data_IF_508631416876
#
_entry.id   IF_508631416876
#
_cell.length_a   1.000
_cell.length_b   1.000
_cell.length_c   1.000
_cell.angle_alpha   90.00
_cell.angle_beta   90.00
_cell.angle_gamma   90.00
#
_symmetry.space_group_name_H-M   'P 1'
#
loop_
_entity.id
_entity.type
_entity.pdbx_description
1 polymer ?
#
# COMPACT_ATOMS: atom_id res chain seq x y z
N UNK A 1 -1.33 0.74 13.42
CA UNK A 1 0.02 1.12 13.10
C UNK A 1 0.25 2.60 13.28
N UNK A 2 -0.35 3.31 12.26
CA UNK A 2 -0.52 4.82 11.84
C UNK A 2 -0.83 5.42 13.03
N UNK A 3 -1.75 5.06 13.97
CA UNK A 3 -1.84 5.96 14.98
C UNK A 3 -1.43 5.89 16.54
N UNK A 4 -0.67 4.64 16.71
CA UNK A 4 -0.36 4.09 17.79
C UNK A 4 1.22 4.04 17.84
N UNK A 5 1.83 3.58 16.36
CA UNK A 5 3.11 3.92 16.37
C UNK A 5 3.75 4.35 14.94
N UNK A 6 3.72 5.76 14.68
CA UNK A 6 3.95 6.48 13.83
C UNK A 6 5.43 6.00 13.52
N UNK A 7 6.01 6.53 14.36
CA UNK A 7 7.63 6.30 14.14
C UNK A 7 7.57 5.19 13.63
N UNK A 8 7.17 3.92 13.04
CA UNK A 8 7.64 3.09 11.83
C UNK A 8 7.75 3.65 10.92
N UNK A 9 6.98 4.56 10.11
CA UNK A 9 7.16 5.26 9.03
C UNK A 9 8.87 6.15 9.28
N UNK A 10 9.74 6.13 8.44
CA UNK A 10 11.09 7.00 8.37
C UNK A 10 10.06 8.97 8.01
N UNK A 11 9.33 9.09 7.56
CA UNK A 11 9.13 10.05 7.01
C UNK A 11 7.42 10.66 8.00
N UNK A 12 7.18 10.43 8.92
CA UNK A 12 6.24 10.43 10.03
C UNK A 12 5.85 11.63 10.19
N UNK A 13 6.60 12.81 10.60
CA UNK A 13 6.56 14.40 10.81
C UNK A 13 5.57 14.21 9.92
N UNK A 14 5.70 14.71 8.67
CA UNK A 14 4.69 14.63 7.58
C UNK A 14 3.51 14.67 7.59
N UNK A 15 2.89 13.59 8.70
CA UNK A 15 1.82 13.18 9.24
C UNK A 15 0.69 14.44 9.77
N UNK A 16 1.49 15.53 10.24
CA UNK A 16 0.87 16.51 11.05
C UNK A 16 0.07 17.12 10.60
N UNK A 17 0.71 17.17 9.18
CA UNK A 17 0.41 17.96 8.18
C UNK A 17 -0.37 17.88 7.06
N UNK A 18 -1.11 16.71 7.13
CA UNK A 18 -1.37 15.83 6.12
C UNK A 18 -2.88 15.23 6.07
N UNK A 19 -3.93 15.97 5.81
CA UNK A 19 -5.11 15.46 6.23
C UNK A 19 -5.39 13.87 4.68
N UNK A 20 -4.64 14.13 4.04
CA UNK A 20 -4.93 13.38 2.73
C UNK A 20 -4.57 11.56 3.54
N UNK A 21 -5.00 10.57 3.13
CA UNK A 21 -5.35 9.08 3.36
C UNK A 21 -5.42 8.55 1.68
N UNK A 22 -4.49 7.29 1.85
CA UNK A 22 -4.35 6.62 0.69
C UNK A 22 -2.62 6.10 0.01
N UNK A 23 -2.75 5.33 -0.57
CA UNK A 23 -1.65 4.63 -1.13
C UNK A 23 -0.65 5.78 -1.61
N UNK A 24 -0.87 6.73 -2.16
CA UNK A 24 0.34 7.96 -2.73
C UNK A 24 0.82 8.64 -0.94
N UNK A 25 -0.50 8.40 0.03
CA UNK A 25 0.19 9.15 1.23
C UNK A 25 1.20 8.25 2.18
N UNK A 26 0.46 7.04 1.75
CA UNK A 26 1.26 5.87 2.41
C UNK A 26 2.88 5.26 1.70
N UNK A 27 3.25 6.00 0.64
CA UNK A 27 4.25 5.65 -0.34
C UNK A 27 5.45 7.21 0.17
N UNK A 28 4.50 8.08 0.65
CA UNK A 28 5.16 9.32 0.53
C UNK A 28 5.92 9.37 2.56
N UNK A 29 4.60 8.15 3.27
CA UNK A 29 5.45 8.31 4.57
C UNK A 29 6.91 7.56 4.45
N UNK A 30 6.42 6.46 4.00
CA UNK A 30 7.53 5.17 3.55
C UNK A 30 8.96 5.90 3.16
N UNK A 31 8.68 6.92 2.18
CA UNK A 31 9.67 6.78 0.92
C UNK A 31 9.96 8.25 0.73
N UNK A 32 9.58 9.19 1.34
CA UNK A 32 9.91 10.75 1.77
C UNK A 32 9.29 11.50 0.24
N UNK A 33 8.72 10.53 -0.90
CA UNK A 33 7.69 11.30 -2.00
C UNK A 33 6.52 10.66 -2.58
N UNK A 34 5.36 11.58 -2.40
CA UNK A 34 3.96 10.69 -2.84
C UNK A 34 3.93 9.36 -4.53
N UNK A 35 3.36 8.62 -4.45
CA UNK A 35 2.68 8.44 -5.55
C UNK A 35 2.86 9.17 -7.14
N UNK A 36 3.14 9.36 -8.15
CA UNK A 36 2.33 9.92 -9.02
C UNK A 36 0.88 9.22 -9.23
N UNK A 37 -0.19 10.36 -9.58
CA UNK A 37 -1.76 9.71 -9.76
C UNK A 37 -2.12 9.91 -10.87
N UNK A 38 -0.87 10.52 -12.03
CA UNK A 38 -1.34 10.92 -13.13
C UNK A 38 -1.83 10.20 -13.81
N UNK A 39 -1.92 8.61 -14.32
CA UNK A 39 -3.17 8.09 -14.82
C UNK A 39 -4.53 6.88 -14.17
N UNK A 40 -4.63 7.23 -12.66
CA UNK A 40 -5.49 7.11 -11.71
C UNK A 40 -6.55 7.20 -12.94
N UNK A 41 -6.92 8.21 -13.73
CA UNK A 41 -8.26 8.06 -14.55
C UNK A 41 -8.18 8.42 -15.43
N UNK A 42 -7.23 7.94 -16.41
CA UNK A 42 -7.34 7.21 -17.69
C UNK A 42 -8.22 6.32 -18.10
N UNK A 43 -8.16 6.25 -19.25
CA UNK A 43 -9.05 5.15 -19.73
C UNK A 43 -8.72 3.88 -20.21
N UNK A 44 -8.88 3.43 -18.34
CA UNK A 44 -8.23 2.10 -18.74
C UNK A 44 -9.27 0.95 -19.36
N UNK A 45 -9.75 1.46 -20.23
CA UNK A 45 -10.89 0.58 -21.16
C UNK A 45 -10.44 0.71 -22.45
N UNK A 46 -9.86 1.82 -23.29
CA UNK A 46 -9.09 2.13 -24.20
C UNK A 46 -7.82 0.47 -24.55
N UNK A 47 -7.97 0.06 -26.07
CA UNK A 47 -7.13 -0.93 -26.36
C UNK A 47 -6.49 -0.17 -27.18
N UNK A 48 -4.89 -0.90 -27.71
CA UNK A 48 -3.93 -1.11 -26.38
C UNK A 48 -4.09 -0.57 -25.37
N UNK A 49 -3.18 -0.82 -24.06
CA UNK A 49 -2.94 0.11 -22.89
C UNK A 49 -2.03 0.93 -23.19
N UNK A 50 -1.35 2.09 -22.90
CA UNK A 50 -0.58 2.92 -23.00
C UNK A 50 0.45 2.61 -21.99
N UNK A 51 2.17 2.37 -22.60
CA UNK A 51 2.68 2.04 -22.06
C UNK A 51 3.24 2.87 -20.60
N UNK A 52 2.66 4.28 -20.38
CA UNK A 52 2.13 4.65 -19.22
C UNK A 52 1.31 4.04 -18.17
N UNK A 53 0.11 3.83 -18.59
CA UNK A 53 -0.44 2.88 -17.98
C UNK A 53 -0.18 1.66 -17.83
N UNK A 54 0.64 1.06 -18.04
CA UNK A 54 1.54 -0.40 -17.35
C UNK A 54 2.51 0.16 -16.66
N UNK A 55 3.17 1.00 -16.74
CA UNK A 55 4.18 1.52 -15.71
C UNK A 55 3.90 1.95 -14.27
N UNK A 56 2.44 2.61 -14.54
CA UNK A 56 1.37 3.25 -13.43
C UNK A 56 1.12 1.82 -12.52
N UNK A 57 0.46 0.48 -13.32
CA UNK A 57 -0.27 -0.21 -12.92
C UNK A 57 0.63 -1.23 -12.14
N UNK A 58 2.29 -1.03 -12.77
CA UNK A 58 2.85 -1.85 -11.86
C UNK A 58 3.56 -1.45 -10.97
N UNK A 59 3.85 0.13 -10.86
CA UNK A 59 4.12 0.61 -9.79
C UNK A 59 3.26 0.72 -8.71
N UNK A 60 2.00 0.57 -8.84
CA UNK A 60 0.96 0.67 -8.16
C UNK A 60 1.19 -0.64 -6.92
N UNK A 61 1.29 -1.65 -7.97
CA UNK A 61 1.64 -3.25 -7.20
C UNK A 61 2.91 -3.51 -6.48
N UNK A 62 4.04 -2.92 -7.38
CA UNK A 62 5.09 -2.86 -6.31
C UNK A 62 5.31 -2.05 -5.77
N UNK A 63 4.95 -1.05 -5.17
CA UNK A 63 5.31 -0.25 -3.75
C UNK A 63 4.26 -0.95 -2.31
N UNK A 64 3.72 -1.87 -3.00
CA UNK A 64 2.85 -2.34 -1.52
C UNK A 64 3.56 -4.02 -1.04
N UNK A 65 4.45 -4.53 -1.65
CA UNK A 65 5.58 -4.65 -1.40
C UNK A 65 6.90 -4.38 -1.03
N UNK A 66 7.12 -3.35 -1.11
CA UNK A 66 7.95 -2.40 -0.71
C UNK A 66 8.05 -1.62 0.49
N UNK A 67 6.67 -1.37 0.66
CA UNK A 67 6.10 -0.55 1.82
C UNK A 67 5.87 -1.86 2.79
N UNK A 68 5.15 -3.00 2.55
CA UNK A 68 5.56 -4.38 3.66
C UNK A 68 6.69 -4.87 4.25
N UNK A 69 7.97 -4.60 3.44
CA UNK A 69 9.25 -5.46 3.79
C UNK A 69 9.75 -3.64 4.98
N UNK A 70 9.02 -2.78 4.12
CA UNK A 70 10.28 -1.50 4.88
C UNK A 70 9.50 -1.70 6.24
N UNK A 71 7.89 -1.86 6.57
CA UNK A 71 7.06 -1.87 7.55
C UNK A 71 7.51 -3.03 8.68
N UNK A 72 8.10 -3.94 8.22
CA UNK A 72 8.60 -5.56 9.13
C UNK A 72 9.88 -5.09 9.30
N UNK A 73 10.97 -4.73 8.32
CA UNK A 73 12.47 -3.87 8.69
C UNK A 73 11.89 -2.77 9.97
N UNK A 74 11.52 -2.26 10.15
CA UNK A 74 11.01 -1.03 10.58
C UNK A 74 10.91 -1.15 12.10
N UNK A 75 9.92 -2.47 11.70
CA UNK A 75 9.02 -2.48 13.49
C UNK A 75 9.94 -3.80 14.00
N UNK A 76 10.81 -4.58 13.83
CA UNK A 76 11.83 -5.06 13.63
C UNK A 76 13.32 -4.61 14.83
N UNK A 77 13.49 -3.45 13.80
CA UNK A 77 14.61 -2.58 14.43
C UNK A 77 14.21 -1.87 15.02
N UNK A 78 12.73 -1.28 15.35
CA UNK A 78 12.21 -0.48 17.14
C UNK A 78 11.44 -1.18 18.21
N UNK A 79 11.78 -3.00 18.20
CA UNK A 79 11.08 -3.42 18.90
C UNK A 79 9.64 -3.41 18.79
N UNK A 80 8.66 -3.13 17.85
CA UNK A 80 7.27 -3.74 17.77
C UNK A 80 6.59 -4.83 17.14
N UNK A 81 6.24 -5.49 18.59
CA UNK A 81 5.42 -6.42 17.86
C UNK A 81 5.46 -6.61 16.67
N UNK A 82 5.56 -7.34 15.65
CA UNK A 82 4.70 -7.36 14.33
C UNK A 82 4.86 -9.22 13.63
N UNK A 83 3.87 -9.42 13.13
CA UNK A 83 3.12 -10.84 12.53
C UNK A 83 2.86 -10.51 11.43
N UNK A 84 3.34 -11.56 10.34
CA UNK A 84 2.09 -11.35 9.06
C UNK A 84 1.05 -12.18 9.31
N UNK A 85 0.72 -12.99 10.82
CA UNK A 85 0.01 -13.93 10.91
C UNK A 85 -1.22 -13.31 11.15
N UNK A 86 -1.35 -11.84 12.11
CA UNK A 86 -2.18 -10.81 12.21
C UNK A 86 -2.77 -10.23 10.76
N UNK A 87 -2.43 -10.68 9.50
CA UNK A 87 -2.62 -10.43 8.55
C UNK A 87 -4.23 -11.20 8.07
N UNK A 88 -4.04 -12.96 8.61
CA UNK A 88 -4.54 -13.93 8.02
C UNK A 88 -6.23 -13.58 8.74
N UNK A 89 -6.52 -12.58 9.30
CA UNK A 89 -7.65 -12.21 9.92
C UNK A 89 -8.65 -11.28 8.63
N UNK A 90 -7.83 -10.73 8.22
CA UNK A 90 -7.84 -9.72 7.25
C UNK A 90 -8.82 -10.02 5.78
N UNK A 91 -7.80 -11.00 5.73
CA UNK A 91 -7.94 -11.41 4.35
C UNK A 91 -8.98 -12.98 3.85
N UNK A 92 -8.96 -13.35 4.92
CA UNK A 92 -10.15 -14.74 4.89
C UNK A 92 -11.73 -14.14 5.34
N UNK A 93 -11.74 -13.10 6.08
CA UNK A 93 -12.90 -12.98 7.11
C UNK A 93 -13.52 -11.99 6.00
N UNK A 94 -12.98 -11.43 4.66
CA UNK A 94 -13.55 -10.01 4.05
C UNK A 94 -14.42 -11.26 3.09
N UNK A 95 -16.21 -11.74 3.25
CA UNK A 95 -16.83 -11.87 2.80
C UNK A 95 -16.82 -11.83 1.47
N UNK A 96 -16.62 -10.38 0.64
CA UNK A 96 -16.52 -10.26 -0.53
C UNK A 96 -14.99 -10.68 -1.16
N UNK A 97 -13.82 -10.86 -0.89
CA UNK A 97 -12.96 -11.35 -1.55
C UNK A 97 -13.50 -13.30 -1.70
N UNK A 98 -13.52 -13.53 -0.55
CA UNK A 98 -14.29 -15.48 -0.64
C UNK A 98 -15.27 -15.60 -2.16
N UNK A 99 -16.05 -14.70 -1.94
CA UNK A 99 -17.01 -14.99 -3.42
C UNK A 99 -16.38 -14.50 -4.72
N UNK A 100 -14.86 -14.26 -4.76
CA UNK A 100 -14.35 -14.53 -6.01
C UNK A 100 -13.06 -15.05 -6.16
N UNK A 101 -12.61 -15.80 -5.32
CA UNK A 101 -11.70 -16.69 -5.27
C UNK A 101 -12.63 -18.36 -5.33
N UNK A 102 -14.08 -18.32 -4.73
CA UNK A 102 -14.56 -19.54 -5.07
C UNK A 102 -15.09 -19.74 -6.53
N UNK A 103 -14.73 -19.12 -7.33
CA UNK A 103 -14.80 -19.40 -9.19
C UNK A 103 -13.49 -18.87 -9.73
N UNK A 104 -12.94 -20.40 -9.21
CA UNK A 104 -11.63 -20.59 -10.25
C UNK A 104 -11.15 -22.09 -9.57
N UNK A 105 -11.85 -22.94 -9.11
CA UNK A 105 -11.51 -24.46 -9.03
C UNK A 105 -12.59 -25.38 -9.23
#
# INVERSE_FOLDING_TARGET
>A
ILEHCPQVFPYYDALLNSKSRGLSELVRLCFGKPLDKSMQTSDWRKRPLKPAQLIYSVLDAQVLVDIALLIEKRTHSLQIPWSWSNFKGYIWTNKAFKKRVEIDI
#
